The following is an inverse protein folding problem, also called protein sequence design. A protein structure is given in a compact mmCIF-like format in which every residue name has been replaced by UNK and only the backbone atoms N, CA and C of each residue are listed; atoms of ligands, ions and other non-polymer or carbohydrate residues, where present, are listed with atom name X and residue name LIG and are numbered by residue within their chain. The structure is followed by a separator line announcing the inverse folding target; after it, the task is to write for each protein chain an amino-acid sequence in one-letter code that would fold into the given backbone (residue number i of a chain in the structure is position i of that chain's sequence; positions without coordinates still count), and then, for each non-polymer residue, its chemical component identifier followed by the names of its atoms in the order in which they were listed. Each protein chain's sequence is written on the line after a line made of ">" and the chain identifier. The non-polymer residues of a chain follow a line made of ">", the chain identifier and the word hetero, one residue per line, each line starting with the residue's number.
data_IF_855505542711
#
_entry.id   IF_855505542711
#
_cell.length_a   1.000
_cell.length_b   1.000
_cell.length_c   1.000
_cell.angle_alpha   90.00
_cell.angle_beta   90.00
_cell.angle_gamma   90.00
#
_symmetry.space_group_name_H-M   'P 1'
#
loop_
_entity.id
_entity.type
_entity.pdbx_description
1 polymer ?
#
# COMPACT_ATOMS: atom_id res chain seq x y z
N UNK A 1 18.04 1.33 25.70
CA UNK A 1 16.94 2.77 26.51
C UNK A 1 16.39 2.10 26.02
N UNK A 2 14.87 3.21 26.60
CA UNK A 2 13.09 3.07 26.85
C UNK A 2 13.23 3.17 25.16
N UNK A 3 13.52 4.07 24.57
CA UNK A 3 12.63 4.11 23.04
C UNK A 3 13.32 3.06 22.28
N UNK A 4 14.52 2.55 22.44
CA UNK A 4 15.02 1.46 21.23
C UNK A 4 13.96 0.20 21.86
N UNK A 5 13.40 -0.17 23.36
CA UNK A 5 12.99 -1.07 23.02
C UNK A 5 11.17 -0.78 22.47
N UNK A 6 11.03 0.50 22.64
CA UNK A 6 9.69 0.49 22.01
C UNK A 6 9.89 0.77 20.39
N UNK A 7 10.51 0.97 19.93
CA UNK A 7 11.02 1.51 18.33
C UNK A 7 11.28 -0.27 18.01
N UNK A 8 12.16 -1.25 18.85
CA UNK A 8 12.24 -2.55 18.17
C UNK A 8 10.20 -3.10 18.30
N UNK A 9 9.35 -2.95 19.44
CA UNK A 9 8.30 -3.31 19.55
C UNK A 9 7.40 -3.02 18.49
N UNK A 10 7.82 -2.19 18.06
CA UNK A 10 6.52 -1.10 17.34
C UNK A 10 7.01 -0.89 15.67
N UNK A 11 8.15 -0.87 15.15
CA UNK A 11 8.56 -0.43 13.98
C UNK A 11 8.20 -1.23 13.08
N UNK A 12 7.66 -2.66 12.89
CA UNK A 12 6.82 -3.30 11.91
C UNK A 12 5.13 -3.14 11.94
N UNK A 13 4.42 -2.53 12.74
CA UNK A 13 3.47 -1.87 12.69
C UNK A 13 3.59 -0.32 11.78
N UNK A 14 4.40 0.46 12.42
CA UNK A 14 4.28 1.72 11.75
C UNK A 14 4.66 1.41 10.47
N UNK A 15 5.65 0.34 10.02
CA UNK A 15 6.22 0.45 8.42
C UNK A 15 4.79 -0.44 7.78
N UNK A 16 3.87 -0.97 8.75
CA UNK A 16 2.78 -1.68 7.96
C UNK A 16 1.44 -0.39 7.47
N UNK A 17 1.49 0.51 8.60
CA UNK A 17 0.87 1.45 8.31
C UNK A 17 1.26 2.69 7.77
N UNK A 18 2.56 2.93 7.69
CA UNK A 18 3.36 3.73 6.28
C UNK A 18 2.91 2.98 4.92
N UNK A 19 3.00 1.61 4.79
CA UNK A 19 2.95 0.99 3.38
C UNK A 19 1.42 1.39 3.00
N UNK A 20 0.35 1.57 3.86
CA UNK A 20 -1.25 1.65 3.72
C UNK A 20 -1.65 2.99 3.66
N UNK A 21 -0.95 4.01 4.17
CA UNK A 21 -1.65 5.07 4.39
C UNK A 21 -0.82 6.38 4.11
N UNK A 22 0.65 5.47 3.60
CA UNK A 22 1.68 6.84 3.19
C UNK A 22 1.80 7.80 4.27
N UNK A 23 2.02 7.43 5.65
CA UNK A 23 2.73 8.36 6.53
C UNK A 23 4.18 7.62 6.72
N UNK A 24 5.12 8.45 6.98
CA UNK A 24 6.61 7.92 7.23
C UNK A 24 6.15 7.10 8.62
N UNK A 25 7.11 5.80 7.98
CA UNK A 25 7.15 5.30 9.91
C UNK A 25 7.95 5.54 11.04
N UNK A 26 9.00 6.79 10.28
CA UNK A 26 9.88 7.87 11.46
C UNK A 26 9.07 8.69 12.23
N UNK A 27 8.17 9.02 10.99
CA UNK A 27 6.89 10.44 11.67
C UNK A 27 6.19 9.36 12.96
N UNK A 28 5.59 8.20 12.00
CA UNK A 28 4.69 7.37 13.35
C UNK A 28 5.48 6.69 14.63
N UNK A 29 6.70 6.79 14.44
CA UNK A 29 7.59 6.10 15.77
C UNK A 29 7.89 7.45 16.62
N UNK A 30 8.43 8.24 16.32
CA UNK A 30 8.53 9.71 16.62
C UNK A 30 7.62 10.14 17.49
N UNK A 31 6.40 10.19 16.71
CA UNK A 31 5.01 10.57 17.57
C UNK A 31 4.71 9.97 18.65
N UNK A 32 4.31 8.17 18.45
CA UNK A 32 4.36 7.38 19.46
C UNK A 32 5.51 7.14 20.62
N UNK A 33 6.68 7.99 20.46
CA UNK A 33 7.74 7.81 21.47
C UNK A 33 7.33 8.95 22.25
N UNK A 34 7.26 10.03 21.58
CA UNK A 34 6.79 11.42 22.20
C UNK A 34 5.29 11.44 22.91
N UNK A 35 4.28 10.92 22.15
CA UNK A 35 2.95 11.03 22.89
C UNK A 35 2.83 9.93 23.82
N UNK A 36 3.10 9.28 24.39
CA UNK A 36 2.71 8.06 24.86
C UNK A 36 4.20 7.99 25.54
N UNK A 37 5.12 8.45 25.93
CA UNK A 37 6.05 8.63 26.97
C UNK A 37 6.99 6.93 26.68
N UNK A 38 6.98 6.61 25.52
CA UNK A 38 7.74 5.81 25.16
C UNK A 38 6.86 3.79 25.60
N UNK A 39 5.95 4.86 25.61
CA UNK A 39 4.95 3.12 25.61
C UNK A 39 4.21 3.36 27.23
N UNK A 40 5.05 4.15 28.11
CA UNK A 40 4.86 4.03 29.39
C UNK A 40 3.75 5.06 30.28
N UNK A 41 3.12 5.63 29.07
CA UNK A 41 1.96 7.11 29.65
C UNK A 41 0.61 5.75 30.54
N UNK A 42 -0.07 6.06 30.63
CA UNK A 42 -1.25 5.31 31.66
C UNK A 42 -2.00 5.18 30.61
N UNK A 43 -2.52 6.23 29.19
CA UNK A 43 -3.32 6.17 27.99
C UNK A 43 -2.51 4.62 26.81
N UNK A 44 -1.18 4.84 27.06
CA UNK A 44 -0.54 3.60 26.13
C UNK A 44 -0.75 2.29 27.26
N UNK A 45 -0.55 2.19 28.32
CA UNK A 45 -0.75 1.17 29.30
C UNK A 45 -1.92 0.56 29.19
N UNK A 46 -3.05 1.42 29.94
CA UNK A 46 -3.87 0.99 30.36
C UNK A 46 -4.90 0.89 29.23
N UNK A 47 -4.95 2.06 28.19
CA UNK A 47 -5.70 2.42 27.05
C UNK A 47 -5.43 1.79 25.51
N UNK A 48 -4.21 1.34 25.29
CA UNK A 48 -3.74 1.08 24.14
C UNK A 48 -3.61 2.34 23.79
N UNK A 49 -3.72 3.30 23.58
CA UNK A 49 -3.98 4.81 23.23
C UNK A 49 -2.51 5.21 23.11
N UNK A 50 -1.37 5.03 22.09
CA UNK A 50 -0.37 5.35 22.53
C UNK A 50 0.20 6.73 21.39
N UNK A 51 -1.02 7.44 20.92
CA UNK A 51 -1.02 8.85 19.84
C UNK A 51 -1.82 9.63 20.81
N UNK A 52 -2.56 9.58 22.26
CA UNK A 52 -3.15 10.17 22.48
C UNK A 52 -4.32 10.98 22.26
N UNK A 53 -5.57 10.05 21.35
CA UNK A 53 -6.75 10.10 20.68
C UNK A 53 -7.57 10.73 21.65
N UNK A 54 -8.02 12.03 21.42
CA UNK A 54 -9.40 12.32 22.03
C UNK A 54 -10.43 11.12 21.41
N UNK A 55 -11.62 11.30 22.02
CA UNK A 55 -12.80 10.39 21.92
C UNK A 55 -13.54 10.94 20.33
N UNK A 56 -13.88 11.92 20.20
CA UNK A 56 -14.37 13.33 19.71
C UNK A 56 -16.01 12.88 19.48
N UNK A 57 -16.67 13.49 18.84
CA UNK A 57 -18.02 12.53 18.45
C UNK A 57 -18.56 11.78 17.87
N UNK A 58 -17.68 11.45 16.91
CA UNK A 58 -18.35 10.09 16.21
C UNK A 58 -17.36 8.82 16.97
N UNK A 59 -17.29 8.70 18.24
CA UNK A 59 -16.09 7.14 18.68
C UNK A 59 -17.12 6.78 19.41
N UNK A 60 -17.49 5.55 18.98
CA UNK A 60 -18.31 4.29 19.76
C UNK A 60 -17.65 3.09 20.64
N UNK A 61 -16.05 3.27 20.70
CA UNK A 61 -15.72 2.27 21.31
C UNK A 61 -15.41 2.19 22.55
N UNK A 62 -14.80 1.61 23.37
CA UNK A 62 -14.33 1.71 24.50
C UNK A 62 -13.46 3.11 24.84
N UNK A 63 -13.57 3.61 26.20
CA UNK A 63 -12.99 5.13 26.45
C UNK A 63 -12.36 4.74 28.14
N UNK A 64 -11.24 6.07 28.64
CA UNK A 64 -10.66 6.14 29.40
C UNK A 64 -10.61 7.18 29.79
N UNK A 65 -10.89 8.06 30.82
CA UNK A 65 -10.82 9.18 31.49
C UNK A 65 -9.38 9.88 31.79
N UNK A 66 -8.93 10.69 31.13
CA UNK A 66 -7.35 11.00 31.42
C UNK A 66 -7.41 13.09 31.83
N UNK A 67 -6.55 13.70 33.02
CA UNK A 67 -6.71 14.79 33.03
C UNK A 67 -5.20 15.10 31.78
N UNK A 68 -5.33 16.20 31.11
CA UNK A 68 -4.97 16.47 30.13
C UNK A 68 -4.79 17.91 29.58
N UNK A 69 -5.16 18.42 28.87
CA UNK A 69 -5.99 19.99 28.66
C UNK A 69 -6.35 20.58 29.74
N UNK A 70 -8.12 19.56 30.04
CA UNK A 70 -8.55 19.81 31.04
C UNK A 70 -8.91 18.68 31.71
N UNK A 71 -9.35 18.54 32.90
CA UNK A 71 -9.72 17.88 33.37
C UNK A 71 -10.90 17.18 33.04
N UNK A 72 -10.83 15.80 33.59
CA UNK A 72 -11.68 14.61 32.93
C UNK A 72 -12.01 13.95 31.64
N UNK A 73 -10.92 14.94 30.80
CA UNK A 73 -10.65 14.71 29.41
C UNK A 73 -11.28 13.16 29.09
N UNK A 74 -11.85 12.71 27.54
CA UNK A 74 -12.30 11.58 27.17
C UNK A 74 -10.97 11.04 26.24
N UNK A 75 -10.42 9.72 26.20
CA UNK A 75 -9.95 9.24 25.41
C UNK A 75 -10.22 7.97 24.79
N UNK A 76 -9.75 7.53 23.50
CA UNK A 76 -10.20 6.21 23.27
C UNK A 76 -9.49 5.01 23.60
N UNK A 77 -9.98 4.11 23.72
CA UNK A 77 -9.55 2.82 24.37
C UNK A 77 -9.66 1.96 23.12
N UNK A 78 -8.13 1.29 22.88
CA UNK A 78 -8.00 0.43 21.78
C UNK A 78 -8.19 -1.06 22.50
N UNK A 79 -8.47 -2.27 21.89
CA UNK A 79 -8.30 -3.56 22.04
C UNK A 79 -6.85 -4.12 22.03
N UNK A 80 -5.99 -3.54 21.09
CA UNK A 80 -4.67 -3.76 21.20
C UNK A 80 -3.88 -2.23 20.23
N UNK A 81 -2.58 -2.73 20.59
CA UNK A 81 -1.73 -1.72 19.92
C UNK A 81 -1.69 -0.75 18.87
N UNK A 82 -1.95 -2.19 17.87
CA UNK A 82 -2.21 -2.23 16.24
C UNK A 82 -3.50 -1.14 16.01
N UNK A 83 -5.02 -1.12 16.80
CA UNK A 83 -5.82 -0.57 16.31
C UNK A 83 -5.50 1.13 16.85
N UNK A 84 -4.76 0.98 17.45
CA UNK A 84 -3.95 2.30 17.86
C UNK A 84 -3.21 3.13 16.98
N UNK A 85 -2.70 2.42 16.30
CA UNK A 85 -1.60 2.76 15.22
C UNK A 85 -2.51 3.40 14.07
N UNK A 86 -3.40 2.22 13.87
CA UNK A 86 -4.33 2.15 12.36
C UNK A 86 -5.47 3.79 12.62
N UNK A 87 -5.86 3.55 14.02
CA UNK A 87 -6.89 5.21 13.69
C UNK A 87 -5.56 6.23 13.86
N UNK A 88 -4.28 6.40 14.10
CA UNK A 88 -3.72 7.85 14.28
C UNK A 88 -3.36 7.60 12.91
N UNK A 89 -3.10 6.73 11.66
CA UNK A 89 -3.00 6.48 10.47
C UNK A 89 -4.69 6.75 9.33
N UNK A 90 -5.76 6.87 9.91
CA UNK A 90 -6.28 7.29 9.55
C UNK A 90 -6.97 8.67 10.15
N UNK A 91 -7.04 8.76 11.40
CA UNK A 91 -7.01 10.37 12.04
C UNK A 91 -5.87 11.30 11.00
N UNK A 92 -4.77 11.00 10.75
CA UNK A 92 -3.79 11.85 10.09
C UNK A 92 -4.84 11.95 8.12
N UNK A 93 -5.15 10.75 7.63
CA UNK A 93 -5.23 10.51 6.45
C UNK A 93 -6.97 11.22 6.18
N UNK A 94 -7.94 11.44 7.22
CA UNK A 94 -9.07 11.49 6.50
C UNK A 94 -9.75 12.88 7.37
N UNK A 95 -8.98 13.65 8.08
CA UNK A 95 -8.85 14.64 7.94
C UNK A 95 -8.28 15.87 7.52
N UNK A 96 -9.09 16.98 6.79
CA UNK A 96 -8.57 17.59 5.84
C UNK A 96 -7.69 18.78 6.12
N UNK A 97 -7.53 19.19 6.97
CA UNK A 97 -6.14 20.22 7.92
C UNK A 97 -4.83 19.38 7.59
N UNK A 98 -4.79 17.97 7.49
CA UNK A 98 -3.45 16.91 7.19
C UNK A 98 -3.32 16.98 5.91
N UNK A 99 -4.32 16.80 4.58
CA UNK A 99 -4.14 16.70 3.57
C UNK A 99 -2.90 16.85 2.78
N UNK A 100 -2.69 18.14 2.90
CA UNK A 100 -1.23 18.89 2.04
C UNK A 100 -0.39 17.73 2.81
N UNK A 101 -0.38 17.13 3.50
CA UNK A 101 1.28 16.22 4.09
C UNK A 101 1.08 15.65 3.18
N UNK A 102 0.45 14.34 2.72
CA UNK A 102 0.62 13.73 1.94
C UNK A 102 1.12 14.29 0.24
N UNK A 103 1.32 15.26 0.00
CA UNK A 103 1.71 15.59 -0.91
C UNK A 103 3.40 15.46 -0.99
N UNK A 104 3.87 15.53 0.40
CA UNK A 104 5.18 15.08 0.73
C UNK A 104 5.89 14.05 0.44
N UNK A 105 6.91 13.93 0.07
CA UNK A 105 7.71 12.72 -0.33
C UNK A 105 7.72 11.85 1.62
N UNK A 106 7.65 10.63 1.16
CA UNK A 106 7.78 9.99 2.67
C UNK A 106 8.73 10.25 3.05
N UNK A 107 9.99 10.15 2.50
CA UNK A 107 11.25 10.35 3.04
C UNK A 107 11.80 11.67 3.55
N UNK A 108 10.95 12.60 3.38
CA UNK A 108 11.35 14.02 4.04
C UNK A 108 10.55 14.50 4.81
N UNK A 109 10.66 13.28 5.88
CA UNK A 109 10.12 13.23 7.61
C UNK A 109 10.36 14.98 8.09
N UNK A 110 11.44 15.86 7.81
CA UNK A 110 11.14 16.99 8.33
C UNK A 110 10.59 18.03 7.62
N UNK A 111 9.44 17.80 6.17
CA UNK A 111 8.96 18.58 5.93
C UNK A 111 7.22 17.90 6.41
N UNK A 112 7.23 16.69 6.66
CA UNK A 112 6.29 16.27 7.52
C UNK A 112 6.29 16.43 8.79
N UNK A 113 7.43 16.76 9.51
CA UNK A 113 6.97 17.37 11.14
C UNK A 113 6.79 18.74 11.08
N UNK A 114 7.13 19.74 10.58
CA UNK A 114 6.90 21.23 10.33
C UNK A 114 5.46 21.06 9.82
N UNK A 115 4.84 20.41 9.16
CA UNK A 115 3.60 20.02 8.31
C UNK A 115 2.39 19.91 9.74
N UNK A 116 2.82 18.96 10.26
CA UNK A 116 1.93 18.02 11.79
C UNK A 116 1.93 19.38 12.24
N UNK A 117 2.93 20.07 12.91
CA UNK A 117 2.88 21.35 13.70
C UNK A 117 1.99 22.82 12.97
N UNK A 118 2.69 22.43 11.88
CA UNK A 118 1.61 23.91 11.05
C UNK A 118 0.03 23.35 11.01
N UNK A 119 -0.29 21.74 10.81
CA UNK A 119 -2.04 21.60 10.84
C UNK A 119 -2.37 21.33 12.46
N UNK A 120 -1.28 22.15 13.32
CA UNK A 120 -1.83 22.02 14.88
C UNK A 120 -1.81 20.99 15.21
N UNK A 121 -1.13 19.79 15.19
CA UNK A 121 -1.26 18.46 15.98
C UNK A 121 -1.13 18.36 16.91
N UNK A 122 0.03 19.42 17.67
CA UNK A 122 0.08 19.28 18.79
C UNK A 122 0.20 21.25 19.38
N UNK A 123 -0.24 21.61 20.81
CA UNK A 123 0.16 23.10 20.62
C UNK A 123 1.58 23.87 21.21
N UNK A 124 2.51 22.46 21.23
CA UNK A 124 3.62 23.29 21.81
C UNK A 124 4.61 23.16 20.48
N UNK A 125 5.15 24.67 20.47
CA UNK A 125 6.00 25.18 19.81
C UNK A 125 7.33 24.42 18.95
N UNK A 126 7.99 23.53 19.84
CA UNK A 126 8.88 23.07 19.86
C UNK A 126 8.56 21.50 19.20
N UNK A 127 7.28 21.52 18.96
CA UNK A 127 6.89 19.87 18.34
C UNK A 127 7.55 19.63 16.91
N UNK A 128 7.75 20.00 16.26
CA UNK A 128 8.35 19.73 15.05
C UNK A 128 10.07 19.68 14.82
N UNK A 129 10.59 20.57 15.94
CA UNK A 129 11.94 19.38 16.45
C UNK A 129 11.97 18.44 17.58
N UNK A 130 11.41 18.28 18.48
CA UNK A 130 11.45 17.12 19.27
C UNK A 130 11.13 15.87 18.28
N UNK A 131 9.96 16.21 16.99
CA UNK A 131 10.05 15.15 16.05
C UNK A 131 11.34 14.62 15.33
N UNK A 132 11.54 15.81 14.98
CA UNK A 132 13.27 15.78 14.17
C UNK A 132 14.62 15.00 15.04
N UNK A 133 14.07 15.58 16.31
CA UNK A 133 15.83 15.17 17.00
C UNK A 133 15.17 13.41 17.62
N UNK A 134 14.04 13.55 17.68
CA UNK A 134 13.84 11.68 17.71
C UNK A 134 14.41 10.88 16.67
N UNK A 135 14.00 11.31 15.03
CA UNK A 135 13.95 10.82 14.45
C UNK A 135 15.39 10.50 14.27
N UNK A 136 16.37 11.59 14.36
CA UNK A 136 17.61 11.48 14.09
C UNK A 136 18.55 10.51 15.13
N UNK A 137 18.25 11.35 16.45
CA UNK A 137 18.69 10.00 17.35
C UNK A 137 18.95 8.93 17.12
N UNK A 138 17.96 8.08 16.62
CA UNK A 138 17.53 7.00 16.48
C UNK A 138 17.40 6.45 15.23
N UNK A 139 17.90 7.14 14.28
CA UNK A 139 18.11 6.65 13.33
C UNK A 139 16.77 5.92 11.87
N UNK A 140 15.83 6.73 12.84
CA UNK A 140 14.32 6.48 12.18
C UNK A 140 14.37 6.28 10.91
N UNK A 141 15.04 7.20 10.16
CA UNK A 141 14.67 7.34 8.52
C UNK A 141 14.96 5.92 7.69
N UNK A 142 15.51 4.77 8.16
CA UNK A 142 15.92 3.72 7.83
C UNK A 142 14.61 2.89 7.88
N UNK A 143 13.46 3.51 8.34
CA UNK A 143 12.01 2.87 8.16
C UNK A 143 11.54 3.61 7.19
N UNK A 144 11.13 4.75 6.41
CA UNK A 144 11.18 5.26 5.83
C UNK A 144 11.40 4.42 4.35
N UNK A 145 11.70 3.68 4.24
CA UNK A 145 11.85 3.09 2.31
C UNK A 145 10.59 2.07 2.52
N UNK A 146 10.31 2.38 1.72
CA UNK A 146 9.21 1.78 1.11
C UNK A 146 9.05 0.38 0.71
N UNK A 147 8.79 -0.36 2.06
CA UNK A 147 9.71 -1.86 2.29
C UNK A 147 10.19 -2.56 1.14
N UNK A 148 11.31 -3.35 0.66
CA UNK A 148 11.64 -4.24 0.12
C UNK A 148 10.80 -5.72 0.39
N UNK A 149 10.17 -5.24 1.84
CA UNK A 149 9.22 -6.44 1.97
C UNK A 149 7.75 -6.89 1.53
N UNK A 150 7.44 -5.63 0.64
CA UNK A 150 5.88 -5.93 -0.31
C UNK A 150 6.41 -7.18 -1.19
N UNK A 151 5.45 -8.04 -0.52
CA UNK A 151 5.57 -9.30 -1.64
C UNK A 151 5.65 -8.94 -3.14
N UNK A 152 6.73 -9.18 -3.57
CA UNK A 152 6.96 -8.55 -4.77
C UNK A 152 6.44 -9.81 -6.29
N UNK A 153 5.91 -10.77 -5.73
CA UNK A 153 5.57 -12.33 -6.50
C UNK A 153 4.75 -12.53 -5.95
N UNK A 154 3.44 -12.26 -6.25
CA UNK A 154 1.98 -12.89 -6.33
C UNK A 154 1.53 -13.94 -7.27
N UNK A 155 0.74 -14.79 -6.95
CA UNK A 155 0.03 -15.50 -8.01
C UNK A 155 -1.18 -15.00 -8.11
N UNK A 156 -1.47 -15.31 -9.59
CA UNK A 156 -2.94 -14.84 -9.94
C UNK A 156 -4.15 -15.70 -10.51
N UNK A 157 -4.99 -15.57 -10.11
CA UNK A 157 -5.95 -16.51 -11.05
C UNK A 157 -6.68 -15.02 -11.46
N UNK A 158 -7.18 -16.14 -13.12
CA UNK A 158 -7.70 -15.02 -14.29
C UNK A 158 -8.85 -14.84 -14.47
N UNK A 159 -9.91 -14.16 -14.89
CA UNK A 159 -10.61 -14.56 -15.29
C UNK A 159 -11.41 -13.49 -16.32
N UNK A 160 -11.68 -13.56 -18.13
CA UNK A 160 -11.91 -12.66 -18.56
C UNK A 160 -12.61 -13.32 -20.41
N UNK A 161 -12.48 -12.70 -20.89
CA UNK A 161 -13.05 -12.75 -22.34
C UNK A 161 -11.89 -12.45 -23.20
N UNK A 162 -11.48 -13.11 -24.74
CA UNK A 162 -11.79 -14.73 -24.79
C UNK A 162 -11.54 -15.80 -24.04
N UNK A 163 -10.73 -15.48 -23.00
CA UNK A 163 -10.14 -16.46 -22.70
C UNK A 163 -11.21 -16.67 -21.22
N UNK A 164 -11.51 -18.04 -20.91
CA UNK A 164 -12.66 -17.58 -19.49
C UNK A 164 -11.40 -18.06 -18.19
N UNK A 165 -10.62 -18.90 -18.71
CA UNK A 165 -10.05 -18.95 -16.87
C UNK A 165 -8.24 -18.92 -17.17
N UNK A 166 -7.43 -18.48 -16.32
CA UNK A 166 -5.91 -18.52 -16.46
C UNK A 166 -5.60 -18.51 -14.81
N UNK A 167 -4.12 -18.79 -15.02
CA UNK A 167 -3.34 -18.49 -14.00
C UNK A 167 -2.02 -17.59 -14.19
N UNK A 168 -1.27 -17.32 -13.13
CA UNK A 168 -0.07 -16.43 -13.48
C UNK A 168 0.60 -16.21 -12.59
N UNK A 169 2.09 -15.67 -12.98
CA UNK A 169 2.77 -15.15 -11.60
C UNK A 169 2.97 -14.28 -12.00
N UNK A 170 2.84 -13.04 -11.14
CA UNK A 170 2.89 -11.13 -11.27
C UNK A 170 4.47 -11.17 -10.31
N UNK A 171 5.36 -10.26 -11.08
CA UNK A 171 6.40 -9.90 -10.06
C UNK A 171 6.39 -8.53 -10.29
N UNK A 172 6.13 -7.56 -9.44
CA UNK A 172 6.22 -6.21 -8.77
C UNK A 172 7.49 -5.68 -8.57
N UNK A 173 7.67 -4.46 -9.33
CA UNK A 173 8.85 -3.78 -8.59
C UNK A 173 7.71 -2.30 -8.78
N UNK A 174 8.33 -1.34 -7.86
CA UNK A 174 7.61 0.47 -7.35
C UNK A 174 7.21 0.63 -8.78
N UNK A 175 7.32 0.89 -10.04
CA UNK A 175 6.84 1.72 -10.87
C UNK A 175 6.35 0.52 -12.08
N UNK A 176 6.60 -0.85 -11.63
CA UNK A 176 6.21 -1.71 -13.20
C UNK A 176 5.79 -3.23 -12.59
N UNK A 177 5.74 -4.07 -13.17
CA UNK A 177 4.98 -5.20 -13.11
C UNK A 177 5.32 -6.04 -14.59
N UNK A 178 5.87 -7.60 -14.11
CA UNK A 178 5.93 -8.66 -15.28
C UNK A 178 5.22 -9.51 -14.65
N UNK A 179 4.26 -9.88 -15.57
CA UNK A 179 3.28 -11.03 -15.71
C UNK A 179 3.84 -11.95 -16.52
N UNK A 180 3.68 -13.15 -15.69
CA UNK A 180 3.56 -14.76 -16.51
C UNK A 180 2.42 -15.35 -16.36
N UNK A 181 1.75 -15.33 -17.77
CA UNK A 181 -0.06 -15.95 -17.54
C UNK A 181 -0.28 -16.84 -19.07
N UNK A 182 -0.68 -18.02 -18.10
CA UNK A 182 -1.68 -19.08 -18.83
C UNK A 182 -2.91 -19.01 -18.81
N UNK A 183 -3.99 -18.77 -19.97
CA UNK A 183 -5.37 -18.69 -20.20
C UNK A 183 -5.56 -19.87 -20.91
N UNK A 184 -6.72 -20.19 -20.60
CA UNK A 184 -7.65 -21.05 -21.59
C UNK A 184 -9.29 -20.70 -21.70
N UNK A 185 -9.42 -21.23 -22.83
CA UNK A 185 -10.97 -20.89 -23.06
C UNK A 185 -11.97 -22.64 -23.09
N UNK A 186 -11.06 -23.28 -22.90
CA UNK A 186 -11.28 -24.71 -22.91
C UNK A 186 -11.20 -25.74 -23.93
N UNK A 187 -11.99 -24.87 -24.81
CA UNK A 187 -12.04 -25.48 -26.00
C UNK A 187 -11.22 -25.11 -27.72
N UNK A 188 -11.29 -23.52 -28.15
CA UNK A 188 -11.11 -22.95 -29.11
C UNK A 188 -9.97 -22.13 -28.78
N UNK A 189 -9.42 -21.69 -27.90
CA UNK A 189 -8.20 -20.64 -27.63
C UNK A 189 -7.25 -20.97 -26.37
N UNK A 190 -5.88 -21.09 -26.72
CA UNK A 190 -5.23 -21.27 -25.20
C UNK A 190 -3.70 -20.75 -25.60
N UNK A 191 -3.53 -19.53 -24.65
CA UNK A 191 -2.55 -18.62 -24.46
C UNK A 191 -1.69 -18.80 -23.55
N UNK A 192 -0.05 -18.57 -24.19
CA UNK A 192 1.18 -18.56 -22.84
C UNK A 192 1.38 -16.93 -23.28
N UNK A 193 1.72 -16.26 -21.88
CA UNK A 193 2.41 -14.90 -22.53
C UNK A 193 3.00 -14.76 -21.11
N UNK A 194 4.20 -13.64 -21.95
CA UNK A 194 4.62 -12.97 -20.35
C UNK A 194 4.10 -11.00 -21.35
N UNK A 195 4.36 -10.38 -19.87
CA UNK A 195 4.10 -8.75 -20.63
C UNK A 195 4.64 -8.38 -19.26
N UNK A 196 5.08 -7.09 -19.71
CA UNK A 196 5.70 -5.96 -19.24
C UNK A 196 5.44 -4.77 -18.74
N UNK A 197 4.81 -4.23 -17.74
CA UNK A 197 4.13 -3.23 -17.93
C UNK A 197 4.70 -2.02 -16.99
N UNK A 198 4.08 -1.21 -17.29
CA UNK A 198 5.08 0.50 -16.81
C UNK A 198 3.66 1.55 -16.12
N UNK A 199 3.85 1.80 -15.07
CA UNK A 199 3.21 2.85 -14.36
C UNK A 199 3.14 3.58 -14.73
N UNK A 200 1.79 4.11 -15.44
CA UNK A 200 1.81 5.38 -16.49
C UNK A 200 0.79 6.94 -15.29
N UNK A 201 0.09 6.18 -14.71
CA UNK A 201 -0.57 7.43 -13.43
C UNK A 201 -1.34 6.74 -12.64
N UNK A 202 -0.78 7.16 -11.31
CA UNK A 202 -1.72 6.22 -9.83
C UNK A 202 -1.81 4.79 -9.86
N UNK A 203 -2.79 4.00 -10.48
CA UNK A 203 -2.92 3.13 -10.10
C UNK A 203 -3.20 2.39 -11.85
N UNK A 204 -2.69 2.88 -12.75
CA UNK A 204 -2.83 2.67 -14.10
C UNK A 204 -1.83 2.41 -15.01
N UNK A 205 -1.17 0.80 -15.54
CA UNK A 205 0.29 0.49 -15.90
C UNK A 205 -0.70 0.34 -17.98
N UNK A 206 0.93 0.82 -18.06
CA UNK A 206 0.07 0.52 -19.82
C UNK A 206 1.88 -0.33 -19.51
N UNK A 207 1.29 -1.19 -20.88
CA UNK A 207 2.55 -2.60 -20.79
C UNK A 207 2.12 -3.28 -22.41
N UNK A 208 3.29 -3.97 -22.73
CA UNK A 208 3.38 -4.98 -23.84
C UNK A 208 3.58 -6.22 -23.38
N UNK A 209 2.54 -7.05 -24.54
CA UNK A 209 2.73 -8.69 -24.08
C UNK A 209 3.30 -9.29 -25.50
N UNK A 210 3.70 -10.87 -25.18
CA UNK A 210 4.06 -11.59 -26.47
C UNK A 210 3.94 -12.77 -25.35
N UNK A 211 4.07 -13.64 -26.89
CA UNK A 211 3.54 -15.20 -26.41
C UNK A 211 3.13 -15.77 -27.38
N UNK A 212 2.42 -17.13 -27.19
CA UNK A 212 1.45 -18.57 -28.10
C UNK A 212 -0.01 -17.79 -28.10
N UNK A 213 -0.66 -18.31 -29.11
CA UNK A 213 -1.95 -18.49 -29.09
C UNK A 213 -2.29 -19.74 -29.50
N UNK A 214 -2.60 -21.09 -28.93
CA UNK A 214 -2.60 -22.33 -29.43
C UNK A 214 -4.50 -21.95 -30.20
N UNK A 215 -4.82 -22.34 -31.22
CA UNK A 215 -5.81 -22.21 -31.56
C UNK A 215 -6.73 -23.47 -32.41
N UNK A 216 -7.12 -24.54 -31.60
CA UNK A 216 -7.32 -25.67 -31.91
C UNK A 216 -5.82 -26.58 -32.19
N UNK A 217 -5.51 -26.57 -33.47
CA UNK A 217 -4.25 -27.55 -33.75
C UNK A 217 -3.31 -26.36 -34.74
N UNK A 218 -3.60 -25.00 -34.40
CA UNK A 218 -2.67 -24.29 -34.86
C UNK A 218 -1.86 -23.43 -34.38
N UNK A 219 -0.76 -23.45 -33.67
CA UNK A 219 0.27 -22.47 -33.07
C UNK A 219 0.18 -21.02 -33.70
N UNK A 220 0.06 -19.67 -32.95
CA UNK A 220 0.15 -18.91 -33.54
C UNK A 220 1.09 -17.98 -32.62
N UNK A 221 2.21 -17.05 -32.89
CA UNK A 221 2.70 -16.05 -32.26
C UNK A 221 1.84 -14.38 -31.92
N UNK A 222 2.01 -13.98 -30.88
CA UNK A 222 1.10 -12.91 -30.51
C UNK A 222 2.36 -11.98 -29.78
N UNK A 223 1.97 -10.30 -30.27
CA UNK A 223 2.34 -9.16 -29.83
C UNK A 223 1.31 -8.05 -29.48
N UNK A 224 1.37 -7.60 -28.14
CA UNK A 224 -0.19 -6.52 -28.28
C UNK A 224 0.41 -5.76 -27.34
N UNK A 225 -0.11 -4.90 -27.08
CA UNK A 225 -0.53 -3.64 -25.99
C UNK A 225 -1.35 -3.88 -25.01
N UNK A 226 -1.19 -3.45 -23.81
CA UNK A 226 -2.37 -3.51 -22.62
C UNK A 226 -2.47 -2.64 -21.41
N UNK A 227 -3.77 -2.25 -20.79
CA UNK A 227 -3.69 -1.41 -19.90
C UNK A 227 -4.58 -2.07 -18.67
N UNK A 228 -3.40 -1.79 -17.66
CA UNK A 228 -3.92 -2.68 -16.43
C UNK A 228 -4.98 -1.34 -15.19
N UNK A 229 -5.57 -1.84 -14.72
CA UNK A 229 -5.64 -0.77 -13.39
C UNK A 229 -5.41 -2.15 -12.05
N UNK A 230 -4.81 -1.67 -11.02
CA UNK A 230 -5.01 -2.34 -9.95
C UNK A 230 -5.13 -1.71 -8.81
N UNK A 231 -5.68 -2.20 -7.61
CA UNK A 231 -6.47 -2.02 -6.90
C UNK A 231 -6.56 -3.07 -6.13
N UNK A 232 -6.38 -2.72 -4.34
CA UNK A 232 -6.28 -3.46 -3.39
C UNK A 232 -7.67 -3.73 -2.74
N UNK A 233 -7.92 -5.19 -2.91
CA UNK A 233 -9.72 -5.54 -2.06
C UNK A 233 -9.89 -5.76 -1.06
N UNK A 234 -8.57 -6.23 -0.13
CA UNK A 234 -8.77 -6.09 1.66
C UNK A 234 -7.18 -5.96 1.59
N UNK A 235 -7.54 -4.93 2.46
CA UNK A 235 -6.38 -4.01 3.03
C UNK A 235 -5.60 -5.69 4.27
N UNK A 236 -5.92 -6.25 4.91
CA UNK A 236 -5.76 -6.87 6.04
C UNK A 236 -4.92 -8.58 5.26
N UNK A 237 -5.15 -8.63 3.86
CA UNK A 237 -4.59 -9.76 3.39
C UNK A 237 -3.52 -9.72 2.19
N UNK A 238 -3.75 -8.50 1.78
CA UNK A 238 -2.33 -8.00 0.82
C UNK A 238 -2.99 -8.72 -0.70
N UNK A 239 -4.23 -9.09 -0.82
CA UNK A 239 -4.99 -9.47 -2.15
C UNK A 239 -5.06 -8.10 -2.86
N UNK A 240 -4.63 -8.12 -3.92
CA UNK A 240 -4.65 -7.44 -5.16
C UNK A 240 -5.62 -7.61 -6.10
N UNK A 241 -6.81 -7.08 -6.83
CA UNK A 241 -7.23 -6.94 -8.31
C UNK A 241 -6.52 -6.34 -9.19
N UNK A 242 -6.32 -6.88 -10.37
CA UNK A 242 -6.27 -6.49 -11.63
C UNK A 242 -7.29 -6.52 -12.52
N UNK A 243 -7.17 -5.29 -13.38
CA UNK A 243 -8.02 -5.57 -14.17
C UNK A 243 -7.55 -5.08 -15.69
N UNK A 244 -7.27 -6.59 -16.80
CA UNK A 244 -6.13 -5.81 -17.85
C UNK A 244 -7.63 -5.65 -18.88
N UNK A 245 -7.34 -4.49 -19.83
CA UNK A 245 -7.79 -4.38 -21.40
C UNK A 245 -6.63 -4.68 -21.88
N UNK A 246 -6.83 -5.56 -23.48
CA UNK A 246 -5.33 -5.47 -24.53
C UNK A 246 -5.69 -5.82 -25.51
N UNK A 247 -5.21 -5.59 -26.52
CA UNK A 247 -5.05 -6.29 -27.96
C UNK A 247 -3.73 -6.90 -28.54
N UNK A 248 -3.85 -8.10 -28.83
CA UNK A 248 -3.07 -8.84 -29.78
C UNK A 248 -3.00 -8.70 -30.67
N UNK A 249 -2.28 -8.89 -31.52
CA UNK A 249 -1.99 -8.80 -32.98
C UNK A 249 -1.60 -11.02 -33.29
N UNK A 250 -1.93 -11.23 -33.88
CA UNK A 250 -1.48 -12.63 -34.20
C UNK A 250 -1.00 -12.60 -35.68
N UNK A 251 -0.04 -13.57 -35.49
CA UNK A 251 1.25 -13.84 -36.13
C UNK A 251 1.28 -15.48 -36.45
N UNK A 252 1.26 -15.65 -38.06
CA UNK A 252 1.43 -17.20 -38.61
C UNK A 252 2.74 -17.87 -38.20
N UNK A 253 3.75 -16.86 -37.98
CA UNK A 253 5.23 -17.51 -38.41
C UNK A 253 5.98 -16.28 -37.14
N UNK A 254 6.79 -17.28 -36.78
CA UNK A 254 7.93 -16.80 -35.50
C UNK A 254 8.03 -15.45 -35.98
N UNK A 255 8.41 -15.30 -37.14
CA UNK A 255 9.12 -13.71 -37.19
C UNK A 255 8.18 -12.80 -37.77
N UNK A 256 6.72 -12.90 -37.44
CA UNK A 256 5.55 -11.48 -37.11
C UNK A 256 5.45 -10.82 -38.63
N UNK A 257 6.14 -11.45 -39.88
CA UNK A 257 6.17 -10.86 -41.07
C UNK A 257 4.89 -10.24 -41.57
N UNK A 258 3.54 -10.84 -40.93
CA UNK A 258 2.38 -10.98 -41.89
C UNK A 258 1.53 -11.31 -40.44
N UNK A 259 0.24 -10.16 -40.28
CA UNK A 259 -0.52 -9.80 -39.00
C UNK A 259 -1.90 -10.66 -39.69
N UNK A 260 -2.31 -11.74 -39.32
CA UNK A 260 -3.69 -12.40 -39.75
C UNK A 260 -4.81 -11.80 -38.90
N UNK A 261 -4.45 -11.70 -37.79
CA UNK A 261 -5.80 -11.30 -36.87
C UNK A 261 -5.35 -10.35 -35.67
N UNK A 262 -6.76 -9.68 -35.32
CA UNK A 262 -7.32 -8.71 -33.77
C UNK A 262 -7.98 -9.64 -33.17
N UNK A 263 -6.91 -9.90 -31.51
CA UNK A 263 -7.56 -10.28 -30.46
C UNK A 263 -7.81 -9.70 -29.32
N UNK A 264 -8.53 -8.91 -29.13
CA UNK A 264 -9.04 -7.90 -28.08
C UNK A 264 -9.43 -9.13 -26.90
N UNK A 265 -8.58 -8.66 -26.02
CA UNK A 265 -9.64 -9.37 -24.62
C UNK A 265 -9.54 -8.24 -23.81
N UNK A 266 -10.64 -8.58 -22.36
CA UNK A 266 -9.86 -7.84 -21.24
C UNK A 266 -10.44 -9.44 -20.32
N UNK A 267 -9.30 -9.04 -18.81
CA UNK A 267 -9.59 -10.21 -18.13
C UNK A 267 -9.30 -9.34 -16.47
N UNK A 268 -9.85 -10.10 -15.80
CA UNK A 268 -9.87 -9.46 -13.73
C UNK A 268 -8.78 -10.89 -13.52
N UNK A 269 -8.32 -10.41 -12.59
CA UNK A 269 -6.61 -11.25 -11.85
C UNK A 269 -7.09 -11.22 -10.03
N UNK A 270 -7.18 -11.93 -9.67
CA UNK A 270 -7.15 -11.29 -8.08
C UNK A 270 -5.67 -11.74 -7.46
N UNK A 271 -4.88 -11.14 -7.48
CA UNK A 271 -3.65 -11.90 -6.85
C UNK A 271 -3.85 -12.10 -5.44
N UNK A 272 -2.79 -13.22 -4.86
CA UNK A 272 -2.73 -13.37 -3.85
C UNK A 272 -1.21 -14.05 -2.99
#
# INVERSE_FOLDING_TARGET
>A
NKSELYIKKYKDIAISEMNSYGIPASITLAQGILESGNGESRLAVDANNHFGIKCHNNWNGETIIEDDDEKGECFRKYSNVGDSFRDHSLFLKERGRYEFLFEYKITNYKKWARGLKKAGYATNPKYASLLIDIIKKYNLTQYDNLSSDRKKIFLSNIYGAPYLLGFGINYFNNESFIDCKIQSSFVLLNKASLSYNKLLFKKIFVGVNSGVVFEKIDLKTNFGIQISHIDRLIEKRNKLQKITFGLDLLFDDVFMLNVIDYLPYISVSFLF
#
